data_IF_353066461801
#
_entry.id   IF_353066461801
#
_cell.length_a   1.000
_cell.length_b   1.000
_cell.length_c   1.000
_cell.angle_alpha   90.00
_cell.angle_beta   90.00
_cell.angle_gamma   90.00
#
_symmetry.space_group_name_H-M   'P 1'
#
loop_
_entity.id
_entity.type
_entity.pdbx_description
1 polymer ?
#
# COMPACT_ATOMS: atom_id res chain seq x y z
N UNK A 1 -30.81 5.11 11.80
CA UNK A 1 -29.81 3.99 12.81
C UNK A 1 -28.47 4.44 12.68
N UNK A 2 -27.72 4.65 13.13
CA UNK A 2 -26.19 4.56 13.38
C UNK A 2 -26.00 3.54 13.04
N UNK A 3 -24.45 3.09 12.11
CA UNK A 3 -23.68 2.03 12.35
C UNK A 3 -22.83 2.07 13.68
N UNK A 4 -22.90 2.61 14.04
CA UNK A 4 -22.29 2.80 15.72
C UNK A 4 -22.81 1.91 16.59
N UNK A 5 -24.47 1.39 16.23
CA UNK A 5 -24.84 1.41 17.33
C UNK A 5 -24.96 -0.11 17.16
N UNK A 6 -24.40 -0.94 16.22
CA UNK A 6 -24.41 -2.24 15.61
C UNK A 6 -23.38 -2.90 16.18
N UNK A 7 -23.93 -4.52 16.61
CA UNK A 7 -22.62 -5.27 16.72
C UNK A 7 -21.98 -5.48 16.25
N UNK A 8 -22.51 -6.16 15.12
CA UNK A 8 -21.58 -7.02 13.82
C UNK A 8 -20.67 -5.72 13.17
N UNK A 9 -20.71 -4.46 13.41
CA UNK A 9 -19.92 -3.45 12.87
C UNK A 9 -18.32 -3.38 13.91
N UNK A 10 -17.49 -3.32 13.29
CA UNK A 10 -15.92 -3.13 13.84
C UNK A 10 -15.29 -1.94 13.19
N UNK A 11 -14.53 -0.95 13.61
CA UNK A 11 -13.96 -0.20 12.96
C UNK A 11 -12.77 -0.16 13.09
N UNK A 12 -11.86 0.38 11.56
CA UNK A 12 -10.59 -0.05 11.04
C UNK A 12 -9.73 0.70 12.51
N UNK A 13 -8.57 0.30 12.70
CA UNK A 13 -7.87 0.95 14.14
C UNK A 13 -6.80 1.54 13.57
N UNK A 14 -6.86 1.56 12.00
CA UNK A 14 -5.65 2.12 11.33
C UNK A 14 -6.32 3.76 11.23
N UNK A 15 -5.53 4.73 12.09
CA UNK A 15 -5.53 6.07 12.30
C UNK A 15 -5.86 6.40 10.66
N UNK A 16 -5.39 6.51 9.94
CA UNK A 16 -5.41 6.85 8.47
C UNK A 16 -6.53 6.38 7.47
N UNK A 17 -7.60 5.18 7.96
CA UNK A 17 -8.10 4.53 7.28
C UNK A 17 -9.53 4.60 8.23
N UNK A 18 -9.57 4.03 9.43
CA UNK A 18 -10.92 4.23 10.44
C UNK A 18 -12.60 3.86 9.47
N UNK A 19 -12.19 3.16 8.52
CA UNK A 19 -13.56 2.76 7.72
C UNK A 19 -14.62 1.74 8.70
N UNK A 20 -15.75 1.59 8.43
CA UNK A 20 -16.07 0.39 8.99
C UNK A 20 -16.10 -1.08 8.42
N UNK A 21 -16.45 -2.08 9.26
CA UNK A 21 -16.19 -3.66 8.14
C UNK A 21 -17.06 -4.26 9.08
N UNK A 22 -17.79 -5.06 8.82
CA UNK A 22 -18.64 -6.11 9.05
C UNK A 22 -18.05 -7.19 9.48
N UNK A 23 -18.23 -8.26 10.33
CA UNK A 23 -17.59 -9.25 10.97
C UNK A 23 -19.11 -10.31 11.44
N UNK A 24 -18.81 -11.48 11.67
CA UNK A 24 -19.73 -11.96 11.78
C UNK A 24 -19.46 -12.29 13.43
N UNK A 25 -20.34 -12.74 14.35
CA UNK A 25 -20.53 -12.69 15.48
C UNK A 25 -20.56 -14.42 15.89
N UNK A 26 -19.62 -15.04 14.97
CA UNK A 26 -19.48 -16.65 15.33
C UNK A 26 -17.95 -17.09 16.83
N UNK A 27 -18.24 -16.28 17.26
CA UNK A 27 -16.58 -16.27 18.43
C UNK A 27 -15.84 -16.16 17.80
N UNK A 28 -15.51 -15.91 16.58
CA UNK A 28 -13.99 -15.56 15.77
C UNK A 28 -14.01 -13.79 15.69
N UNK A 29 -13.03 -13.21 16.80
CA UNK A 29 -12.82 -11.79 17.21
C UNK A 29 -12.19 -11.46 15.52
N UNK A 30 -11.80 -11.51 14.49
CA UNK A 30 -11.10 -11.92 13.55
C UNK A 30 -11.98 -10.70 12.86
N UNK A 31 -11.38 -9.66 11.86
CA UNK A 31 -11.65 -8.80 11.18
C UNK A 31 -11.23 -8.76 9.94
N UNK A 32 -11.32 -8.10 9.15
CA UNK A 32 -10.78 -7.75 7.75
C UNK A 32 -11.13 -6.66 7.22
N UNK A 33 -10.50 -5.68 7.52
CA UNK A 33 -10.90 -4.40 6.59
C UNK A 33 -11.03 -4.30 5.29
N UNK A 34 -12.28 -3.88 4.73
CA UNK A 34 -12.58 -4.10 2.98
C UNK A 34 -11.63 -2.59 2.62
N UNK A 35 -11.82 -1.94 3.23
CA UNK A 35 -10.47 -0.66 2.44
C UNK A 35 -9.47 -0.47 2.46
N UNK A 36 -8.75 -1.81 3.33
CA UNK A 36 -7.24 -1.52 3.39
C UNK A 36 -6.39 -2.52 3.73
N UNK A 37 -7.50 -3.76 3.68
CA UNK A 37 -6.80 -5.00 4.10
C UNK A 37 -6.33 -5.41 5.06
N UNK A 38 -6.22 -4.50 6.22
CA UNK A 38 -5.92 -5.02 7.58
C UNK A 38 -6.99 -5.90 8.44
N UNK A 39 -6.11 -7.05 9.05
CA UNK A 39 -6.63 -8.16 9.48
C UNK A 39 -6.48 -7.31 11.05
N UNK A 40 -7.37 -7.69 12.01
CA UNK A 40 -7.21 -6.94 13.41
C UNK A 40 -8.60 -7.66 14.61
N UNK A 41 -8.07 -7.49 15.70
CA UNK A 41 -8.96 -7.99 16.14
C UNK A 41 -9.89 -7.06 16.81
N UNK A 42 -11.35 -7.56 16.81
CA UNK A 42 -12.26 -6.39 17.07
C UNK A 42 -12.42 -5.93 18.50
N UNK A 43 -11.89 -6.75 19.06
CA UNK A 43 -11.72 -6.16 20.88
C UNK A 43 -10.59 -5.50 21.04
N UNK A 44 -9.85 -5.61 20.94
CA UNK A 44 -8.26 -4.96 20.87
C UNK A 44 -7.75 -4.30 19.81
N UNK A 45 -8.06 -4.52 18.48
CA UNK A 45 -7.57 -3.18 17.29
C UNK A 45 -6.42 -3.85 17.28
N UNK A 46 -5.01 -5.25 17.75
CA UNK A 46 -4.25 -5.23 17.31
C UNK A 46 -4.21 -6.34 16.33
N UNK A 47 -3.28 -6.48 15.56
CA UNK A 47 -2.85 -7.31 14.28
C UNK A 47 -3.69 -8.72 14.68
N UNK A 48 -4.35 -9.00 13.69
CA UNK A 48 -4.80 -11.21 14.46
C UNK A 48 -3.66 -12.05 13.48
N UNK A 49 -3.50 -13.02 14.76
CA UNK A 49 -2.27 -13.72 14.29
C UNK A 49 -2.91 -15.14 14.84
N UNK A 50 -2.24 -16.21 14.03
CA UNK A 50 -2.65 -17.80 15.04
C UNK A 50 -2.68 -17.90 16.27
N UNK A 51 -1.51 -17.54 17.24
CA UNK A 51 -1.51 -16.91 17.97
C UNK A 51 -1.72 -15.57 18.82
N UNK A 52 -2.79 -15.18 18.52
CA UNK A 52 -3.20 -14.30 19.15
C UNK A 52 -3.80 -14.08 20.23
N UNK A 53 -3.51 -13.66 21.65
CA UNK A 53 -3.41 -13.34 22.79
C UNK A 53 -4.20 -12.13 22.97
N UNK A 54 -5.76 -11.85 22.89
CA UNK A 54 -5.79 -10.76 23.25
C UNK A 54 -5.59 -10.39 24.66
N UNK A 55 -5.07 -9.15 24.90
CA UNK A 55 -5.02 -8.61 25.81
C UNK A 55 -6.31 -7.25 25.89
N UNK A 56 -6.91 -7.47 26.98
CA UNK A 56 -7.98 -6.56 27.40
C UNK A 56 -7.63 -5.44 27.71
N UNK A 57 -8.46 -3.86 27.47
CA UNK A 57 -7.67 -2.76 27.62
C UNK A 57 -7.29 -2.55 29.41
N UNK A 58 -6.49 -2.75 29.66
CA UNK A 58 -6.07 -2.45 30.94
C UNK A 58 -5.11 -3.25 31.38
N UNK A 59 -4.37 -4.22 31.20
CA UNK A 59 -3.28 -4.53 30.98
C UNK A 59 -1.91 -4.23 30.37
N UNK A 60 -1.22 -3.55 30.45
CA UNK A 60 0.05 -2.61 30.30
C UNK A 60 0.72 -2.52 28.62
N UNK A 61 -0.19 -2.39 27.63
CA UNK A 61 0.43 -2.70 26.41
C UNK A 61 1.53 -3.17 25.88
N UNK A 62 2.17 -4.09 25.67
CA UNK A 62 3.55 -3.76 24.91
C UNK A 62 3.41 -2.44 23.58
N UNK A 63 4.34 -1.88 24.12
CA UNK A 63 5.00 -1.15 23.43
C UNK A 63 4.69 -1.34 21.70
N UNK A 64 4.18 -2.02 20.72
CA UNK A 64 4.33 -2.24 19.31
C UNK A 64 4.87 -1.32 18.82
N UNK A 65 6.30 -1.06 18.79
CA UNK A 65 7.14 -0.07 17.67
C UNK A 65 5.91 -0.42 16.50
N UNK A 66 5.11 0.62 15.76
CA UNK A 66 5.44 0.93 14.64
C UNK A 66 6.39 0.91 14.24
N UNK A 67 6.90 0.04 12.89
CA UNK A 67 8.05 1.04 12.44
C UNK A 67 7.24 1.76 11.86
N UNK A 68 7.95 3.35 12.46
CA UNK A 68 7.13 4.48 11.90
C UNK A 68 7.57 4.85 10.63
N UNK A 69 6.34 5.38 9.88
CA UNK A 69 6.72 6.14 8.69
C UNK A 69 7.77 6.40 8.73
N UNK A 70 8.32 6.26 6.91
CA UNK A 70 9.30 6.78 6.55
C UNK A 70 9.60 8.27 7.36
N UNK A 71 10.48 8.41 8.05
CA UNK A 71 11.18 10.13 8.05
C UNK A 71 11.30 10.82 6.42
N UNK A 72 10.60 11.72 6.51
CA UNK A 72 10.84 13.07 5.38
C UNK A 72 12.16 13.35 6.15
N UNK A 73 12.98 12.95 5.64
CA UNK A 73 14.55 13.48 5.58
C UNK A 73 13.86 13.80 4.08
N UNK A 74 13.64 15.17 3.76
CA UNK A 74 13.75 16.18 2.61
C UNK A 74 15.68 16.23 2.56
N UNK A 75 16.05 15.52 2.40
CA UNK A 75 17.50 16.03 1.46
C UNK A 75 17.69 15.35 0.16
N UNK A 76 17.69 16.42 -0.97
CA UNK A 76 18.44 16.39 -2.14
C UNK A 76 19.37 15.38 -2.88
N UNK A 77 18.59 13.66 -3.06
CA UNK A 77 19.86 13.39 -4.67
C UNK A 77 19.13 12.73 -5.57
N UNK A 78 18.53 12.83 -6.47
CA UNK A 78 18.00 11.98 -7.37
C UNK A 78 17.45 12.47 -8.70
N UNK A 79 18.66 13.79 -9.53
CA UNK A 79 18.40 14.38 -10.73
C UNK A 79 19.57 13.55 -11.59
N UNK A 80 19.47 12.27 -11.83
CA UNK A 80 20.64 11.57 -12.41
C UNK A 80 20.25 10.25 -13.18
N UNK A 81 18.66 9.84 -13.04
CA UNK A 81 18.85 8.14 -13.33
C UNK A 81 17.75 8.29 -14.88
N UNK A 82 16.96 9.70 -14.88
CA UNK A 82 15.71 10.24 -15.74
C UNK A 82 17.32 10.17 -17.33
N UNK A 83 17.84 11.13 -17.28
CA UNK A 83 18.73 11.04 -18.39
C UNK A 83 19.13 10.14 -19.32
N UNK A 84 19.31 9.22 -18.62
CA UNK A 84 19.62 7.84 -19.41
C UNK A 84 18.77 6.97 -19.89
N UNK A 85 17.11 7.09 -19.51
CA UNK A 85 16.17 6.87 -20.02
C UNK A 85 15.74 7.41 -21.40
N UNK A 86 16.13 8.63 -21.13
CA UNK A 86 15.69 9.43 -22.69
C UNK A 86 16.86 9.54 -23.53
N UNK A 87 17.87 9.58 -23.01
CA UNK A 87 19.14 9.46 -24.22
C UNK A 87 18.92 8.38 -24.89
N UNK A 88 18.58 7.47 -24.13
CA UNK A 88 18.48 5.99 -24.79
C UNK A 88 17.33 5.93 -26.26
N UNK A 89 16.01 6.62 -25.43
CA UNK A 89 14.99 6.63 -26.18
C UNK A 89 15.24 7.40 -27.40
N UNK A 90 16.09 8.64 -27.45
CA UNK A 90 16.60 9.51 -28.85
C UNK A 90 17.43 8.72 -29.14
N UNK A 91 18.17 7.96 -28.95
CA UNK A 91 19.47 7.65 -30.04
C UNK A 91 18.40 6.13 -30.59
N UNK A 92 17.58 5.67 -29.71
CA UNK A 92 17.16 4.59 -30.83
C UNK A 92 16.01 4.87 -31.84
N UNK A 93 14.93 6.36 -31.40
CA UNK A 93 14.47 6.86 -32.52
C UNK A 93 15.38 7.69 -33.74
N UNK A 94 16.32 8.21 -33.48
CA UNK A 94 17.48 8.64 -34.67
C UNK A 94 17.91 7.49 -35.32
N UNK A 95 18.09 5.89 -34.79
CA UNK A 95 18.75 5.02 -35.40
C UNK A 95 17.81 4.31 -36.16
N UNK A 96 16.45 4.32 -35.47
CA UNK A 96 15.34 4.05 -36.34
C UNK A 96 14.94 4.91 -37.64
N UNK A 97 14.85 6.11 -37.66
CA UNK A 97 14.83 6.88 -38.60
C UNK A 97 16.21 7.05 -39.73
N UNK A 98 16.95 6.70 -39.23
CA UNK A 98 18.20 6.30 -40.26
C UNK A 98 17.84 4.95 -40.98
N UNK A 99 17.37 3.50 -40.62
CA UNK A 99 17.48 2.89 -41.16
C UNK A 99 15.71 2.83 -42.09
N UNK A 100 15.23 3.94 -41.89
CA UNK A 100 13.85 4.17 -42.46
C UNK A 100 14.37 4.92 -43.76
N UNK A 101 15.16 5.61 -43.79
CA UNK A 101 15.79 6.61 -44.52
C UNK A 101 16.20 5.66 -45.68
N UNK A 102 17.21 4.91 -44.86
CA UNK A 102 18.13 3.83 -45.98
C UNK A 102 17.85 2.70 -46.84
N UNK A 103 16.14 2.42 -45.97
CA UNK A 103 15.45 1.82 -46.62
C UNK A 103 14.49 1.93 -47.94
N UNK A 104 14.33 3.28 -47.60
CA UNK A 104 13.76 4.46 -48.91
C UNK A 104 14.60 4.48 -50.18
N UNK A 105 15.87 4.53 -49.40
CA UNK A 105 17.14 4.95 -50.59
C UNK A 105 17.31 4.11 -51.23
N UNK A 106 17.57 2.85 -50.99
CA UNK A 106 17.63 1.26 -51.32
C UNK A 106 16.36 1.07 -52.43
N UNK A 107 14.93 1.37 -52.28
CA UNK A 107 13.68 1.50 -53.02
C UNK A 107 13.72 2.14 -54.61
N UNK A 108 14.41 2.81 -54.33
CA UNK A 108 14.41 3.54 -55.06
C UNK A 108 15.79 3.31 -56.30
N UNK A 109 15.68 2.64 -56.57
CA UNK A 109 16.47 1.60 -58.02
C UNK A 109 15.48 1.22 -58.85
#
# INVERSE_FOLDING_TARGET
RSLAARRDVAWCPRTWCGQPSVYEDDGFLMCVCAACGFCFCVECGALWSHAHACQPLGAKAPEIHAPDARESEESEAASSRDDGARQRREANARAAALTVVALHAMEIK
#
